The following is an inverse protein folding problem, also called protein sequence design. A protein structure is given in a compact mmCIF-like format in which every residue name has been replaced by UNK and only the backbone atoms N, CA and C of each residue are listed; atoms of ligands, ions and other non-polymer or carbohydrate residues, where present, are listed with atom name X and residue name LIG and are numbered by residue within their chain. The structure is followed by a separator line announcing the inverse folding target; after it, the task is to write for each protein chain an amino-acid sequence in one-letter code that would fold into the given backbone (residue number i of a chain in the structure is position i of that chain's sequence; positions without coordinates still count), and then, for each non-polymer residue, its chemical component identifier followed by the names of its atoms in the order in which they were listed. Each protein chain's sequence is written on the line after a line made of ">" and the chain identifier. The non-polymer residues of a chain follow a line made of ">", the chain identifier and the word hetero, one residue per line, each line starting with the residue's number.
data_IF_190083517783
#
_entry.id   IF_190083517783
#
_cell.length_a   1.000
_cell.length_b   1.000
_cell.length_c   1.000
_cell.angle_alpha   90.00
_cell.angle_beta   90.00
_cell.angle_gamma   90.00
#
_symmetry.space_group_name_H-M   'P 1'
#
loop_
_entity.id
_entity.type
_entity.pdbx_description
1 polymer ?
#
# COMPACT_ATOMS: atom_id res chain seq x y z
N UNK A 1 -15.82 29.63 -3.71
CA UNK A 1 -14.87 29.32 -4.73
C UNK A 1 -13.97 28.23 -4.33
N UNK A 2 -13.63 28.04 -3.09
CA UNK A 2 -12.81 26.52 -3.05
C UNK A 2 -13.67 25.37 -3.44
N UNK A 3 -15.20 25.36 -2.87
CA UNK A 3 -16.13 23.77 -3.20
C UNK A 3 -16.12 23.92 -4.36
N UNK A 4 -16.15 25.02 -5.26
CA UNK A 4 -16.44 24.44 -6.68
C UNK A 4 -14.87 23.62 -7.64
N UNK A 5 -14.20 24.45 -7.27
CA UNK A 5 -12.84 23.84 -7.43
C UNK A 5 -12.67 22.53 -7.49
N UNK A 6 -13.11 22.04 -6.22
CA UNK A 6 -12.46 20.91 -5.44
C UNK A 6 -13.64 19.84 -6.17
N UNK A 7 -14.39 20.28 -6.37
CA UNK A 7 -15.89 19.35 -7.01
C UNK A 7 -15.44 19.14 -9.27
N UNK A 8 -15.16 20.17 -9.12
CA UNK A 8 -14.43 20.43 -11.07
C UNK A 8 -13.36 19.56 -11.42
N UNK A 9 -12.15 19.96 -10.46
CA UNK A 9 -10.82 18.73 -9.97
C UNK A 9 -10.67 17.34 -9.51
N UNK A 10 -11.98 17.00 -8.94
CA UNK A 10 -12.43 15.85 -8.46
C UNK A 10 -12.70 15.16 -10.15
N UNK A 11 -14.08 15.73 -10.51
CA UNK A 11 -14.32 15.01 -11.60
C UNK A 11 -12.93 15.00 -12.72
N UNK A 12 -12.59 15.68 -13.17
CA UNK A 12 -11.03 15.24 -13.98
C UNK A 12 -10.26 14.19 -13.02
N UNK A 13 -10.16 14.20 -12.23
CA UNK A 13 -9.52 13.14 -11.86
C UNK A 13 -10.07 12.14 -10.96
N UNK A 14 -11.09 11.77 -11.01
CA UNK A 14 -11.78 10.37 -11.13
C UNK A 14 -12.16 9.71 -12.55
N UNK A 15 -12.17 11.20 -13.46
CA UNK A 15 -12.72 10.42 -14.85
C UNK A 15 -11.53 9.77 -15.34
N UNK A 16 -9.99 10.82 -15.13
CA UNK A 16 -8.01 10.16 -15.18
C UNK A 16 -8.18 8.42 -14.58
N UNK A 17 -8.61 8.68 -13.49
CA UNK A 17 -8.32 7.08 -11.89
C UNK A 17 -9.58 6.26 -13.07
N UNK A 18 -10.51 6.42 -13.42
CA UNK A 18 -11.21 5.75 -13.91
C UNK A 18 -11.00 5.23 -15.42
N UNK A 19 -10.79 5.95 -15.92
CA UNK A 19 -9.75 5.47 -17.27
C UNK A 19 -8.88 4.46 -17.40
N UNK A 20 -7.68 5.53 -16.18
CA UNK A 20 -6.50 4.24 -16.07
C UNK A 20 -6.70 2.99 -15.90
N UNK A 21 -7.52 3.10 -14.71
CA UNK A 21 -8.03 1.32 -14.38
C UNK A 21 -8.46 0.60 -15.23
N UNK A 22 -9.02 1.17 -16.13
CA UNK A 22 -9.86 0.16 -17.55
C UNK A 22 -8.91 0.08 -18.29
N UNK A 23 -8.41 1.27 -19.24
CA UNK A 23 -6.65 0.52 -19.78
C UNK A 23 -6.05 -0.19 -19.37
N UNK A 24 -5.80 -0.42 -18.16
CA UNK A 24 -4.65 -1.17 -17.87
C UNK A 24 -4.84 -2.83 -17.45
N UNK A 25 -6.16 -2.76 -17.05
CA UNK A 25 -7.13 -4.04 -16.92
C UNK A 25 -6.59 -4.81 -18.42
N UNK A 26 -7.05 -4.35 -19.85
CA UNK A 26 -6.74 -4.84 -21.19
C UNK A 26 -4.83 -4.91 -20.84
N UNK A 27 -4.57 -4.52 -20.64
CA UNK A 27 -2.84 -4.60 -20.48
C UNK A 27 -2.16 -5.27 -19.44
N UNK A 28 -2.98 -5.38 -18.49
CA UNK A 28 -2.83 -6.81 -17.37
C UNK A 28 -3.20 -8.07 -17.67
N UNK A 29 -4.02 -8.23 -18.28
CA UNK A 29 -4.96 -9.15 -18.97
C UNK A 29 -3.80 -10.02 -20.02
N UNK A 30 -2.92 -8.90 -21.13
CA UNK A 30 -2.34 -9.29 -22.01
C UNK A 30 -1.09 -9.83 -21.60
N UNK A 31 -0.64 -8.55 -20.38
CA UNK A 31 0.63 -8.93 -19.86
C UNK A 31 0.95 -10.09 -19.28
N UNK A 32 -0.03 -10.76 -18.57
CA UNK A 32 0.16 -11.57 -17.82
C UNK A 32 -0.26 -13.13 -18.60
N UNK A 33 -1.15 -12.99 -19.72
CA UNK A 33 -1.70 -14.05 -20.12
C UNK A 33 -0.62 -14.41 -21.39
N UNK A 34 0.09 -13.11 -22.16
CA UNK A 34 1.04 -13.49 -22.88
C UNK A 34 2.29 -13.93 -22.81
N UNK A 35 2.72 -12.72 -21.61
CA UNK A 35 4.32 -12.08 -21.30
C UNK A 35 4.81 -12.88 -19.80
N UNK A 36 3.77 -13.61 -19.55
CA UNK A 36 3.67 -14.02 -17.94
C UNK A 36 3.85 -12.83 -16.98
N UNK A 37 4.56 -13.66 -15.33
CA UNK A 37 3.87 -12.54 -14.14
C UNK A 37 5.50 -11.28 -14.50
N UNK A 38 6.53 -11.45 -14.76
CA UNK A 38 7.14 -10.25 -14.40
C UNK A 38 7.02 -9.15 -15.84
N UNK A 39 6.51 -9.60 -16.89
CA UNK A 39 5.56 -8.37 -17.50
C UNK A 39 4.31 -8.01 -17.06
N UNK A 40 3.81 -8.54 -16.23
CA UNK A 40 2.63 -8.16 -15.46
C UNK A 40 2.97 -7.42 -14.67
N UNK A 41 4.12 -7.66 -13.67
CA UNK A 41 4.48 -6.87 -12.50
C UNK A 41 4.59 -5.13 -13.16
N UNK A 42 5.27 -5.09 -14.48
CA UNK A 42 5.41 -4.11 -14.84
C UNK A 42 4.14 -3.10 -15.29
N UNK A 43 3.49 -3.93 -15.69
CA UNK A 43 2.47 -3.23 -16.06
C UNK A 43 1.38 -2.69 -14.97
N UNK A 44 1.33 -3.41 -13.63
CA UNK A 44 0.92 -2.79 -12.21
C UNK A 44 1.95 -1.88 -12.06
N UNK A 45 2.97 -1.78 -12.00
CA UNK A 45 3.82 -0.47 -11.42
C UNK A 45 3.09 0.81 -12.66
N UNK A 46 3.54 0.28 -13.62
CA UNK A 46 2.92 1.82 -14.52
C UNK A 46 1.15 2.43 -14.45
N UNK A 47 0.37 1.02 -14.16
CA UNK A 47 -0.80 1.56 -13.45
C UNK A 47 -0.56 2.33 -12.33
N UNK A 48 0.25 2.14 -11.36
CA UNK A 48 0.07 2.33 -10.06
C UNK A 48 1.04 4.14 -10.04
N UNK A 49 1.81 4.46 -11.25
CA UNK A 49 2.75 5.31 -11.62
C UNK A 49 1.61 6.38 -11.91
N UNK A 50 0.32 5.85 -13.10
CA UNK A 50 -0.16 6.88 -13.93
C UNK A 50 -1.28 7.06 -12.56
N UNK A 51 -1.60 6.93 -11.45
CA UNK A 51 -2.76 6.67 -10.80
C UNK A 51 -2.17 7.92 -9.75
N UNK A 52 -0.58 7.38 -9.07
CA UNK A 52 0.01 8.25 -8.35
C UNK A 52 0.43 9.88 -8.77
N UNK A 53 1.03 9.57 -9.64
CA UNK A 53 1.03 11.18 -10.88
C UNK A 53 -0.47 11.95 -11.24
N UNK A 54 -1.33 11.12 -11.30
CA UNK A 54 -2.71 11.47 -12.17
C UNK A 54 -3.28 12.56 -10.85
N UNK A 55 -2.83 12.21 -9.58
CA UNK A 55 -2.78 13.11 -8.10
C UNK A 55 -2.80 14.64 -8.66
N UNK A 56 -2.04 14.72 -9.17
CA UNK A 56 -1.62 16.63 -9.73
C UNK A 56 -2.76 17.57 -10.68
N UNK A 57 -3.37 16.34 -11.09
CA UNK A 57 -5.23 16.96 -11.41
C UNK A 57 -6.02 17.80 -10.49
N UNK A 58 -5.32 17.51 -9.31
CA UNK A 58 -6.07 17.84 -8.09
C UNK A 58 -5.64 18.90 -7.70
N UNK A 59 -4.56 19.08 -8.18
CA UNK A 59 -3.54 20.32 -7.46
C UNK A 59 -2.64 19.55 -6.54
N UNK A 60 -2.96 18.48 -6.52
CA UNK A 60 -2.02 18.42 -5.10
C UNK A 60 -0.43 18.18 -5.29
N UNK A 61 -0.26 18.15 -4.24
CA UNK A 61 1.72 17.99 -4.07
C UNK A 61 1.83 16.74 -3.51
N UNK A 62 2.64 15.99 -4.45
CA UNK A 62 2.87 14.88 -4.61
C UNK A 62 4.20 14.32 -4.05
N UNK A 63 4.28 13.92 -2.59
CA UNK A 63 6.02 13.79 -2.48
C UNK A 63 6.17 12.45 -1.86
N UNK A 64 7.23 11.74 -3.02
CA UNK A 64 7.85 10.23 -2.36
C UNK A 64 9.25 10.27 -1.92
N UNK A 65 9.28 9.73 -1.00
CA UNK A 65 10.87 10.33 -0.24
C UNK A 65 11.26 8.72 0.40
N UNK A 66 12.51 8.45 0.33
CA UNK A 66 13.16 7.07 0.67
C UNK A 66 14.17 7.22 1.52
N UNK A 67 14.30 7.68 2.61
CA UNK A 67 15.04 7.81 3.18
C UNK A 67 16.40 6.74 4.17
N UNK A 68 16.47 5.75 3.49
CA UNK A 68 17.35 4.25 2.88
C UNK A 68 17.41 3.96 2.44
N UNK A 69 18.49 3.41 2.01
CA UNK A 69 18.68 2.42 0.93
C UNK A 69 18.35 0.89 2.19
N UNK A 70 17.35 -0.11 1.24
CA UNK A 70 17.00 -1.20 1.49
C UNK A 70 17.40 -2.03 0.63
N UNK A 71 18.01 -3.23 1.40
CA UNK A 71 18.47 -4.50 0.78
C UNK A 71 17.72 -5.07 0.07
N UNK A 72 18.27 -6.10 -1.22
CA UNK A 72 17.13 -6.46 -2.47
C UNK A 72 17.84 -8.10 -2.33
N UNK A 73 18.25 -8.58 -1.46
CA UNK A 73 18.99 -10.15 -1.30
C UNK A 73 18.23 -10.67 0.06
N UNK A 74 17.08 -9.83 0.70
CA UNK A 74 16.28 -10.49 1.85
C UNK A 74 14.90 -10.25 1.63
N UNK A 75 13.75 -10.92 2.41
CA UNK A 75 12.47 -10.38 2.60
C UNK A 75 11.93 -9.21 2.88
N UNK A 76 11.28 -8.06 2.75
CA UNK A 76 11.08 -7.03 3.43
C UNK A 76 9.87 -6.77 3.83
N UNK A 77 9.61 -6.84 4.88
CA UNK A 77 7.83 -6.03 5.42
C UNK A 77 7.41 -4.76 5.74
N UNK A 78 6.50 -4.37 4.85
CA UNK A 78 6.86 -2.91 5.03
C UNK A 78 5.27 -2.48 5.62
N UNK A 79 5.67 -2.20 6.76
CA UNK A 79 4.27 -1.84 8.20
C UNK A 79 4.11 -0.17 7.80
N UNK A 80 2.98 0.23 7.72
CA UNK A 80 2.58 1.60 7.05
C UNK A 80 0.56 1.77 8.10
N UNK A 81 1.28 3.71 8.00
CA UNK A 81 -0.30 3.69 8.90
C UNK A 81 -1.26 3.85 7.70
N UNK A 82 -2.65 3.81 7.65
CA UNK A 82 -3.56 3.59 6.74
C UNK A 82 -4.68 4.67 6.77
N UNK A 83 -4.77 5.86 6.10
CA UNK A 83 -5.65 7.22 5.97
C UNK A 83 -6.60 6.85 4.79
N UNK A 84 -6.34 6.24 3.78
CA UNK A 84 -7.21 6.69 2.67
C UNK A 84 -7.10 5.70 1.48
N UNK A 85 -7.95 5.02 0.53
CA UNK A 85 -8.10 4.14 -0.40
C UNK A 85 -6.43 4.59 -1.58
N UNK A 86 -6.14 6.05 -1.29
CA UNK A 86 -5.21 6.80 -2.19
C UNK A 86 -3.75 6.35 -1.26
N UNK A 87 -3.55 5.99 -0.63
CA UNK A 87 -2.38 5.44 -0.35
C UNK A 87 -1.53 4.36 -0.82
N UNK A 88 -2.45 3.67 -1.15
CA UNK A 88 -1.83 2.10 -1.98
C UNK A 88 -1.06 2.68 -3.70
N UNK A 89 -1.61 3.34 -4.50
CA UNK A 89 -1.10 3.41 -6.07
C UNK A 89 0.30 3.50 -5.58
N UNK A 90 0.61 4.99 -4.40
CA UNK A 90 2.16 5.56 -4.29
C UNK A 90 2.79 4.85 -3.60
N UNK A 91 2.26 3.89 -2.90
CA UNK A 91 3.43 2.79 -2.31
C UNK A 91 3.31 1.84 -2.93
N UNK A 92 2.51 1.43 -3.91
CA UNK A 92 3.11 0.25 -5.28
C UNK A 92 4.54 0.92 -6.10
N UNK A 93 4.07 2.21 -5.94
CA UNK A 93 5.17 2.95 -7.12
C UNK A 93 6.58 3.20 -6.38
N UNK A 94 6.48 3.66 -5.24
CA UNK A 94 7.41 4.02 -4.17
C UNK A 94 8.26 2.75 -4.15
N UNK A 95 7.80 1.48 -4.03
CA UNK A 95 7.98 0.14 -3.13
C UNK A 95 8.96 -0.92 -4.68
N UNK A 96 8.39 -0.46 -6.04
CA UNK A 96 7.90 -1.40 -7.01
C UNK A 96 9.72 -2.24 -7.13
N UNK A 97 10.29 -1.26 -6.25
CA UNK A 97 11.74 -2.29 -6.70
C UNK A 97 11.51 -3.52 -6.22
N UNK A 98 11.15 -3.50 -4.59
CA UNK A 98 10.90 -4.50 -3.33
C UNK A 98 9.76 -5.69 -3.60
N UNK A 99 9.48 -5.71 -5.11
CA UNK A 99 7.90 -6.55 -5.67
C UNK A 99 6.94 -6.74 -4.11
N UNK A 100 6.25 -5.42 -4.08
CA UNK A 100 5.65 -5.30 -2.99
C UNK A 100 4.32 -6.05 -3.22
N UNK A 101 3.66 -6.77 -2.39
CA UNK A 101 2.44 -7.53 -2.40
C UNK A 101 2.17 -7.17 -0.75
N UNK A 102 0.18 -6.94 -1.27
CA UNK A 102 -0.58 -6.65 0.08
C UNK A 102 -1.39 -7.64 0.77
N UNK A 103 -1.68 -7.57 1.96
CA UNK A 103 -2.64 -7.99 3.02
C UNK A 103 -3.66 -7.16 2.28
N UNK A 104 -4.78 -8.14 2.01
CA UNK A 104 -5.77 -7.40 1.52
C UNK A 104 -7.36 -8.06 1.57
N UNK A 105 -8.19 -6.79 1.82
CA UNK A 105 -9.91 -8.12 1.90
C UNK A 105 -10.20 -8.58 0.46
N UNK A 106 -10.42 -9.90 0.65
CA UNK A 106 -11.07 -10.69 -0.07
C UNK A 106 -12.09 -9.99 -1.12
N UNK A 107 -12.65 -9.25 -0.72
CA UNK A 107 -13.92 -8.32 -1.46
C UNK A 107 -13.55 -7.41 -2.64
N UNK A 108 -11.84 -7.46 -2.29
CA UNK A 108 -11.07 -6.17 -2.96
C UNK A 108 -10.63 -6.76 -4.62
N UNK A 109 -10.88 -8.71 -4.30
CA UNK A 109 -10.56 -9.69 -5.43
C UNK A 109 -11.61 -9.87 -6.36
N UNK A 110 -12.92 -8.89 -7.02
CA UNK A 110 -14.12 -8.68 -7.49
C UNK A 110 -14.43 -7.25 -7.62
N UNK A 111 -15.13 -7.17 -8.99
CA UNK A 111 -15.69 -5.72 -9.18
C UNK A 111 -14.85 -4.57 -9.63
N UNK A 112 -13.38 -4.33 -9.45
CA UNK A 112 -12.40 -3.14 -9.58
C UNK A 112 -11.89 -3.92 -10.92
N UNK A 113 -11.65 -2.75 -11.91
CA UNK A 113 -10.87 -3.36 -13.09
C UNK A 113 -9.79 -2.76 -12.90
N UNK A 114 -8.43 -3.60 -13.25
CA UNK A 114 -7.07 -3.68 -13.10
C UNK A 114 -6.92 -4.48 -11.30
N UNK A 115 -7.40 -3.64 -10.54
CA UNK A 115 -7.45 -3.98 -9.01
C UNK A 115 -7.87 -4.78 -8.55
N UNK A 116 -8.53 -5.51 -8.86
CA UNK A 116 -9.05 -7.32 -8.25
C UNK A 116 -8.51 -8.04 -9.76
N UNK A 117 -8.02 -7.64 -10.51
CA UNK A 117 -6.94 -8.82 -11.63
C UNK A 117 -5.35 -9.28 -11.19
N UNK A 118 -5.16 -7.28 -10.64
CA UNK A 118 -3.69 -7.77 -9.95
C UNK A 118 -3.71 -8.58 -8.63
N UNK A 119 -4.46 -8.14 -7.85
CA UNK A 119 -4.66 -9.11 -6.25
C UNK A 119 -4.67 -10.62 -6.81
N UNK A 120 -5.31 -10.86 -7.52
CA UNK A 120 -5.74 -12.29 -7.77
C UNK A 120 -4.14 -12.68 -8.06
N UNK A 121 -3.87 -11.89 -8.96
CA UNK A 121 -2.33 -12.50 -9.59
C UNK A 121 -1.38 -12.32 -9.15
N UNK A 122 -0.94 -11.35 -8.22
CA UNK A 122 0.12 -11.12 -7.97
C UNK A 122 1.10 -11.81 -6.73
N UNK A 123 -0.59 -12.48 -6.25
CA UNK A 123 0.47 -13.31 -5.01
C UNK A 123 -0.34 -12.51 -3.30
N UNK A 124 -1.17 -11.64 -3.75
CA UNK A 124 -1.64 -10.86 -2.57
C UNK A 124 -2.37 -11.73 -1.59
N UNK A 125 -1.95 -11.89 0.32
CA UNK A 125 -2.98 -12.18 1.19
C UNK A 125 -4.56 -11.76 0.79
N UNK A 126 -5.31 -12.61 0.54
CA UNK A 126 -6.55 -12.05 0.02
C UNK A 126 -7.67 -12.57 1.37
N UNK A 127 -7.95 -11.58 2.66
CA UNK A 127 -7.80 -12.12 4.03
C UNK A 127 -9.81 -11.84 3.89
N UNK A 128 -10.08 -12.91 4.48
CA UNK A 128 -11.61 -12.34 5.28
C UNK A 128 -11.45 -12.14 6.99
N UNK A 129 -12.19 -11.17 6.88
CA UNK A 129 -11.44 -10.26 8.34
C UNK A 129 -12.29 -11.06 9.39
N UNK A 130 -13.57 -11.96 8.93
CA UNK A 130 -14.57 -12.28 9.77
C UNK A 130 -14.23 -14.18 10.06
N UNK A 131 -13.12 -13.96 9.16
CA UNK A 131 -12.63 -15.49 9.34
C UNK A 131 -11.13 -15.83 9.57
N UNK A 132 -10.59 -15.67 10.77
CA UNK A 132 -9.22 -15.36 11.88
C UNK A 132 -8.60 -17.03 10.59
N UNK A 133 -8.93 -17.63 10.92
CA UNK A 133 -8.51 -19.00 10.44
C UNK A 133 -8.08 -18.89 9.02
N UNK A 134 -8.74 -18.40 7.78
CA UNK A 134 -8.49 -18.11 6.85
C UNK A 134 -7.38 -17.39 6.70
N UNK A 135 -7.50 -15.69 7.59
CA UNK A 135 -6.97 -14.60 7.25
C UNK A 135 -5.69 -15.08 7.56
N UNK A 136 -4.96 -15.71 9.14
CA UNK A 136 -3.74 -16.57 9.41
C UNK A 136 -3.24 -17.07 8.45
N UNK A 137 -4.10 -18.26 7.56
CA UNK A 137 -3.58 -19.10 6.47
C UNK A 137 -2.83 -18.28 5.24
N UNK A 138 -3.89 -17.46 5.10
CA UNK A 138 -3.38 -16.68 3.74
C UNK A 138 -1.99 -15.44 3.91
N UNK A 139 -1.77 -15.20 5.33
CA UNK A 139 -0.89 -14.15 5.60
C UNK A 139 0.52 -15.02 5.38
N UNK A 140 0.18 -16.57 6.33
CA UNK A 140 1.39 -17.68 6.10
C UNK A 140 1.61 -18.12 4.57
N UNK A 141 0.60 -18.23 4.25
CA UNK A 141 1.25 -18.26 2.32
C UNK A 141 2.02 -17.28 1.94
N UNK A 142 1.45 -15.90 2.26
CA UNK A 142 2.38 -14.70 1.98
C UNK A 142 3.22 -14.53 2.34
N UNK A 143 3.87 -15.09 3.53
CA UNK A 143 4.63 -14.79 4.01
C UNK A 143 6.33 -15.56 3.60
N UNK A 144 5.64 -16.94 3.36
CA UNK A 144 6.47 -18.16 2.83
C UNK A 144 6.63 -17.95 1.69
N UNK A 145 5.68 -17.09 0.41
CA UNK A 145 6.27 -16.91 -0.73
C UNK A 145 7.40 -15.34 -0.88
N UNK A 146 7.22 -14.49 0.19
CA UNK A 146 8.48 -13.28 0.52
C UNK A 146 9.51 -13.87 0.61
N UNK A 147 9.62 -15.11 1.65
CA UNK A 147 11.00 -15.43 1.56
C UNK A 147 11.02 -16.50 1.11
N UNK A 148 10.94 -17.21 0.10
CA UNK A 148 10.87 -17.90 -1.45
C UNK A 148 11.81 -17.31 -2.14
N UNK A 149 10.89 -15.84 -2.51
CA UNK A 149 11.58 -15.04 -3.34
C UNK A 149 12.38 -13.73 -3.01
N UNK A 150 12.66 -13.74 -2.16
CA UNK A 150 13.23 -12.55 -1.55
C UNK A 150 12.25 -10.70 -1.63
N UNK A 151 11.43 -11.00 -1.94
CA UNK A 151 10.26 -10.36 -1.77
C UNK A 151 10.00 -9.61 -0.93
N UNK A 152 8.86 -8.89 -1.15
CA UNK A 152 8.01 -7.85 0.05
C UNK A 152 6.94 -7.98 0.19
N UNK A 153 6.15 -8.01 1.64
CA UNK A 153 4.81 -8.17 2.03
C UNK A 153 4.31 -5.61 2.21
N UNK A 154 3.54 -5.81 2.00
CA UNK A 154 2.61 -4.24 3.02
C UNK A 154 1.52 -4.57 3.58
N UNK A 155 1.55 -4.56 4.79
CA UNK A 155 0.63 -4.53 5.99
C UNK A 155 0.14 -3.08 6.37
N UNK A 156 -1.50 -3.14 6.83
CA UNK A 156 -1.73 -1.81 7.72
C UNK A 156 -1.62 -2.57 9.16
N UNK A 157 -0.93 -2.52 10.02
CA UNK A 157 -1.62 -3.42 10.96
C UNK A 157 -2.72 -2.57 11.61
N UNK A 158 -3.41 -1.36 11.81
CA UNK A 158 -4.56 -0.67 11.88
C UNK A 158 -5.43 -1.28 11.24
N UNK A 159 -5.42 -2.52 10.83
CA UNK A 159 -6.68 -3.14 10.25
C UNK A 159 -7.91 -2.30 9.65
N UNK A 160 -7.77 -1.12 9.87
CA UNK A 160 -8.66 -0.28 9.08
C UNK A 160 -7.98 1.57 8.78
N UNK A 161 -8.77 1.91 8.04
CA UNK A 161 -8.49 3.43 7.48
C UNK A 161 -8.84 4.27 8.29
N UNK A 162 -8.15 5.30 9.02
CA UNK A 162 -8.06 6.43 9.48
C UNK A 162 -8.07 7.57 9.00
N UNK A 163 -9.40 8.45 8.62
CA UNK A 163 -8.54 9.53 7.84
C UNK A 163 -8.90 10.80 8.43
N UNK A 164 -9.00 10.84 10.09
CA UNK A 164 -8.44 11.93 10.50
C UNK A 164 -7.18 11.91 11.17
N UNK A 165 -6.50 10.98 10.35
CA UNK A 165 -4.76 11.13 11.08
C UNK A 165 -4.19 10.70 11.68
N UNK A 166 -5.02 9.98 13.02
CA UNK A 166 -4.57 10.05 14.02
C UNK A 166 -4.53 8.15 14.16
N UNK A 167 -3.37 7.69 14.23
CA UNK A 167 -2.90 6.44 13.99
C UNK A 167 -3.70 5.81 15.52
N UNK A 168 -4.17 4.48 14.79
CA UNK A 168 -4.76 3.37 15.71
C UNK A 168 -3.49 2.70 16.17
N UNK A 169 -3.75 1.46 17.50
CA UNK A 169 -3.02 0.69 17.86
C UNK A 169 -2.63 -0.22 16.86
N UNK A 170 -1.72 -0.50 16.71
CA UNK A 170 -0.67 -1.73 15.65
C UNK A 170 -1.27 -2.94 16.52
N UNK A 171 -1.99 -4.08 15.52
CA UNK A 171 -2.01 -5.05 15.61
C UNK A 171 -1.39 -6.35 15.42
N UNK A 172 -0.92 -7.14 15.97
CA UNK A 172 0.93 -7.56 16.11
C UNK A 172 0.06 -8.76 15.47
N UNK A 173 -1.11 -9.66 15.32
CA UNK A 173 -0.93 -10.78 14.64
C UNK A 173 -0.40 -11.26 13.22
N UNK A 174 -0.95 -10.27 12.35
CA UNK A 174 -0.54 -10.13 11.30
C UNK A 174 1.10 -10.17 10.75
N UNK A 175 1.31 -9.58 11.84
CA UNK A 175 3.27 -8.70 11.35
C UNK A 175 4.21 -10.14 11.86
N UNK A 176 3.09 -11.29 12.89
CA UNK A 176 3.71 -12.20 13.64
C UNK A 176 3.84 -13.62 12.80
N UNK A 177 2.67 -13.47 12.09
CA UNK A 177 2.63 -14.70 10.91
C UNK A 177 3.29 -14.78 9.88
N UNK A 178 3.72 -13.33 9.60
CA UNK A 178 4.23 -13.03 8.42
C UNK A 178 5.87 -13.38 9.10
N UNK A 179 6.55 -12.71 9.83
CA UNK A 179 7.44 -13.00 10.67
C UNK A 179 7.80 -14.47 10.77
N UNK A 180 7.08 -15.09 10.97
CA UNK A 180 7.18 -17.03 11.75
C UNK A 180 7.27 -17.35 9.80
N UNK A 181 6.66 -17.02 9.16
CA UNK A 181 7.29 -17.97 7.65
C UNK A 181 8.38 -17.08 6.92
N UNK A 182 8.70 -15.66 7.12
CA UNK A 182 9.86 -15.03 6.35
C UNK A 182 10.80 -14.47 7.97
N UNK A 183 10.95 -15.54 8.65
CA UNK A 183 12.24 -14.80 9.36
C UNK A 183 13.53 -13.94 9.37
N UNK A 184 13.86 -14.12 8.15
CA UNK A 184 14.85 -13.01 7.74
C UNK A 184 14.58 -11.34 7.34
N UNK A 185 13.35 -11.67 7.14
CA UNK A 185 12.98 -10.26 6.90
C UNK A 185 12.94 -8.89 8.06
N UNK A 186 13.16 -7.50 7.10
CA UNK A 186 13.72 -6.96 7.30
C UNK A 186 12.33 -5.81 7.72
N UNK A 187 12.03 -5.68 9.05
CA UNK A 187 10.62 -4.85 9.31
C UNK A 187 11.38 -3.37 8.33
N UNK A 188 9.99 -2.59 7.68
CA UNK A 188 10.65 -1.21 7.37
C UNK A 188 9.03 -0.09 7.54
N UNK A 189 9.38 0.75 8.27
CA UNK A 189 8.38 1.49 8.62
C UNK A 189 7.89 2.70 7.32
N UNK A 190 6.78 2.85 6.81
CA UNK A 190 6.49 3.93 6.08
C UNK A 190 5.23 4.44 6.36
N UNK A 191 6.01 5.85 6.83
CA UNK A 191 5.17 7.04 6.80
C UNK A 191 3.80 7.06 5.77
N UNK A 192 2.77 7.81 5.98
CA UNK A 192 1.87 8.23 4.74
C UNK A 192 0.89 9.28 5.44
N UNK A 193 1.18 10.65 4.63
CA UNK A 193 0.46 11.86 5.02
C UNK A 193 -0.41 12.52 4.48
N UNK A 194 -1.53 13.20 4.87
CA UNK A 194 -2.27 13.84 3.94
C UNK A 194 -3.56 12.85 2.83
N UNK A 195 -3.24 12.06 2.67
CA UNK A 195 -4.75 11.37 1.92
C UNK A 195 -5.72 10.93 3.07
N UNK A 196 -5.87 11.29 4.12
CA UNK A 196 -7.04 10.88 4.85
C UNK A 196 -7.73 12.52 5.00
N UNK A 197 -6.82 13.82 5.02
CA UNK A 197 -7.45 15.24 4.98
C UNK A 197 -8.21 15.26 2.93
N UNK A 198 -7.41 14.28 2.43
CA UNK A 198 -7.34 14.69 0.93
C UNK A 198 -9.04 14.07 0.86
N UNK A 199 -9.52 12.84 1.15
CA UNK A 199 -10.60 12.11 1.09
C UNK A 199 -11.66 12.32 1.91
N UNK A 200 -11.73 13.33 2.90
CA UNK A 200 -12.63 13.09 4.18
C UNK A 200 -13.92 12.44 3.79
N UNK A 201 -14.86 12.66 2.92
CA UNK A 201 -15.93 11.73 2.51
C UNK A 201 -16.08 10.68 1.35
N UNK A 202 -15.11 9.92 1.55
CA UNK A 202 -14.72 8.82 0.50
C UNK A 202 -14.12 9.39 -0.44
N UNK A 203 -14.46 9.06 -1.84
CA UNK A 203 -14.13 9.45 -3.21
C UNK A 203 -14.34 10.35 -4.19
N UNK A 204 -15.28 11.26 -3.18
CA UNK A 204 -15.72 12.45 -3.74
C UNK A 204 -16.86 13.09 -3.04
N UNK A 205 -16.76 14.73 -2.73
CA UNK A 205 -15.15 15.32 -3.23
C UNK A 205 -13.92 15.04 -2.66
N UNK A 206 -12.76 14.90 -3.43
CA UNK A 206 -11.71 15.54 -3.10
C UNK A 206 -11.18 16.58 -2.55
N UNK A 207 -10.15 16.87 -1.78
CA UNK A 207 -9.80 18.21 -1.42
C UNK A 207 -8.87 18.70 -1.75
N UNK A 208 -8.75 19.56 -3.30
CA UNK A 208 -7.62 19.86 -3.96
C UNK A 208 -6.82 21.18 -3.76
N UNK A 209 -5.63 21.12 -4.25
CA UNK A 209 -4.20 21.23 -3.48
C UNK A 209 -3.63 20.76 -2.16
N UNK A 210 -3.86 19.32 -2.14
CA UNK A 210 -3.69 18.81 -0.51
C UNK A 210 -2.19 19.17 -0.87
N UNK A 211 -1.52 18.40 -0.14
CA UNK A 211 0.16 17.97 -0.10
C UNK A 211 -0.16 16.44 0.64
N UNK A 212 0.46 15.54 -0.32
CA UNK A 212 0.27 14.07 0.10
C UNK A 212 1.97 13.79 0.26
N UNK A 213 2.28 12.98 1.48
CA UNK A 213 3.25 12.36 1.26
C UNK A 213 3.22 10.80 1.58
N UNK A 214 4.38 9.80 1.22
CA UNK A 214 4.89 8.96 1.39
C UNK A 214 6.05 8.61 1.61
N UNK A 215 6.52 8.49 2.83
CA UNK A 215 8.01 8.44 3.43
C UNK A 215 8.30 6.76 3.65
N UNK A 216 9.41 5.95 2.94
CA UNK A 216 10.16 4.81 3.83
C UNK A 216 11.08 5.33 5.01
N UNK A 217 11.20 4.47 5.77
CA UNK A 217 12.17 4.91 7.04
C UNK A 217 13.10 3.90 7.00
N UNK A 218 14.48 4.05 7.60
CA UNK A 218 15.19 3.03 8.10
C UNK A 218 14.61 1.89 8.65
N UNK A 219 15.29 0.01 8.55
CA UNK A 219 14.77 -0.60 8.77
C UNK A 219 14.77 -1.26 10.00
N UNK A 220 13.88 -2.12 10.76
CA UNK A 220 14.22 -2.58 11.94
C UNK A 220 14.67 -3.76 11.76
N UNK A 221 15.74 -4.54 12.20
CA UNK A 221 15.95 -5.89 13.09
C UNK A 221 14.74 -6.25 13.79
N UNK A 222 14.29 -7.46 13.40
CA UNK A 222 13.62 -8.00 14.11
C UNK A 222 14.03 -9.16 15.06
N UNK A 223 15.64 -9.22 14.90
CA UNK A 223 16.20 -10.24 15.82
C UNK A 223 15.81 -9.82 17.68
N UNK A 224 15.89 -11.13 18.13
CA UNK A 224 15.72 -11.16 19.19
C UNK A 224 14.55 -10.24 20.44
N UNK A 225 13.40 -9.64 19.20
CA UNK A 225 13.00 -8.74 19.56
C UNK A 225 11.41 -8.88 19.74
N UNK A 226 10.05 -8.81 20.44
CA UNK A 226 8.85 -9.21 20.73
C UNK A 226 8.29 -8.51 19.81
N UNK A 227 7.59 -9.00 18.75
CA UNK A 227 6.39 -8.31 17.77
C UNK A 227 5.87 -7.25 17.83
N UNK A 228 5.53 -7.01 19.51
CA UNK A 228 4.60 -5.80 19.66
C UNK A 228 5.43 -5.00 20.31
N UNK A 229 6.79 -4.92 20.53
CA UNK A 229 8.45 -3.91 20.48
C UNK A 229 8.29 -3.81 19.53
N UNK A 230 8.48 -3.96 18.15
CA UNK A 230 8.76 -3.65 16.92
C UNK A 230 7.81 -2.94 16.08
N UNK A 231 7.10 -3.14 16.96
CA UNK A 231 5.68 -2.19 15.73
C UNK A 231 5.15 -1.01 17.09
N UNK A 232 6.18 -0.94 18.32
CA UNK A 232 5.91 0.33 18.57
C UNK A 232 6.77 0.89 18.29
N UNK A 233 8.06 0.51 18.30
CA UNK A 233 9.24 1.24 17.26
C UNK A 233 9.09 2.13 16.33
N UNK A 234 8.11 0.54 15.13
CA UNK A 234 7.48 1.30 13.87
C UNK A 234 6.43 2.63 13.81
N UNK A 235 5.91 2.28 14.87
CA UNK A 235 4.43 3.27 14.66
C UNK A 235 5.24 4.74 15.50
N UNK A 236 6.09 4.45 16.30
CA UNK A 236 7.19 5.95 16.81
C UNK A 236 7.57 6.23 15.68
N UNK A 237 8.16 5.31 14.77
CA UNK A 237 9.36 6.29 13.92
C UNK A 237 8.28 7.09 12.85
N UNK A 238 6.93 6.38 12.72
CA UNK A 238 6.07 6.62 11.65
C UNK A 238 5.31 8.34 12.73
N UNK A 239 4.99 8.26 13.63
CA UNK A 239 4.71 9.48 14.51
C UNK A 239 5.80 10.73 14.44
N UNK A 240 6.75 9.99 14.25
CA UNK A 240 7.77 11.29 14.64
C UNK A 240 8.28 12.36 12.96
N UNK A 241 7.67 11.18 11.82
CA UNK A 241 7.15 12.32 10.87
C UNK A 241 5.84 13.05 10.52
N UNK A 242 5.26 12.14 11.04
CA UNK A 242 3.53 12.48 10.77
C UNK A 242 3.82 14.37 11.58
N UNK A 243 4.45 13.75 12.48
CA UNK A 243 4.35 15.27 13.33
C UNK A 243 5.40 16.45 13.20
N UNK A 244 6.14 16.58 12.10
CA UNK A 244 6.81 16.99 11.50
C UNK A 244 6.57 17.81 10.08
N UNK A 245 5.38 17.09 9.56
CA UNK A 245 4.75 17.70 8.49
C UNK A 245 3.51 18.55 8.38
#
# INVERSE_FOLDING_TARGET
>A
MKKIIDYILSIIYLIHFGLTLLVFHVIQIIAFNVFGKKVHKVAVDYLNFFLTFGLYLTGANVILRNLTDLPNDRPIIFVANHQSTFDIPAVIWLLRKYHPRFVSKIELAKGVPSISYNLRKSGAALINRKDGKQAITEIARLGKLIQDEKGSAIIFPEGTRTASGIMKPFVAGGVATLLKRAPDALIVPVAINGTGAFNPKGIFPLKSFSKLSWTVLPGIEPSGKKVEDILEEAKTAIQNILSKE
#
